data_IF_639548684693
#
_entry.id   IF_639548684693
#
_cell.length_a   1.000
_cell.length_b   1.000
_cell.length_c   1.000
_cell.angle_alpha   90.00
_cell.angle_beta   90.00
_cell.angle_gamma   90.00
#
_symmetry.space_group_name_H-M   'P 1'
#
loop_
_entity.id
_entity.type
_entity.pdbx_description
1 polymer ?
#
# COMPACT_ATOMS: atom_id res chain seq x y z
N UNK A 1 -12.34 7.97 -21.65
CA UNK A 1 -10.95 8.38 -20.88
C UNK A 1 -10.28 6.86 -20.80
N UNK A 2 -9.22 6.76 -20.54
CA UNK A 2 -7.75 6.53 -21.10
C UNK A 2 -7.63 5.64 -19.54
N UNK A 3 -7.94 4.27 -19.26
CA UNK A 3 -6.95 3.57 -18.27
C UNK A 3 -5.55 3.97 -18.21
N UNK A 4 -4.78 4.50 -16.73
CA UNK A 4 -3.48 4.79 -15.61
C UNK A 4 -2.82 3.57 -16.00
N UNK A 5 -2.14 3.71 -17.59
CA UNK A 5 -0.81 2.92 -17.63
C UNK A 5 0.22 2.64 -16.96
N UNK A 6 0.67 3.56 -16.14
CA UNK A 6 1.47 3.48 -15.38
C UNK A 6 1.18 3.15 -13.99
N UNK A 7 2.03 2.19 -13.64
CA UNK A 7 1.57 0.75 -12.82
C UNK A 7 2.57 1.94 -11.33
N UNK A 8 3.39 2.20 -11.60
CA UNK A 8 4.23 3.29 -9.85
C UNK A 8 3.44 3.81 -9.46
N UNK A 9 2.70 5.05 -10.77
CA UNK A 9 1.38 6.16 -9.95
C UNK A 9 0.29 5.32 -9.31
N UNK A 10 -0.03 3.79 -9.98
CA UNK A 10 -1.40 3.40 -9.33
C UNK A 10 -0.58 3.17 -7.75
N UNK A 11 0.18 2.55 -7.59
CA UNK A 11 0.86 1.51 -6.58
C UNK A 11 1.46 2.75 -5.55
N UNK A 12 1.61 3.80 -5.75
CA UNK A 12 2.39 5.35 -5.39
C UNK A 12 0.73 5.98 -4.44
N UNK A 13 -0.29 5.88 -5.22
CA UNK A 13 -1.38 6.26 -4.72
C UNK A 13 -2.07 5.40 -3.85
N UNK A 14 -2.08 3.93 -4.02
CA UNK A 14 -2.27 2.91 -2.96
C UNK A 14 -1.96 2.61 -1.64
N UNK A 15 -0.21 3.26 -2.03
CA UNK A 15 0.60 3.30 -0.70
C UNK A 15 0.28 4.70 0.57
N UNK A 16 -0.29 5.55 -0.58
CA UNK A 16 -0.65 7.35 0.28
C UNK A 16 -2.10 7.03 0.65
N UNK A 17 -2.87 6.08 0.33
CA UNK A 17 -4.48 5.74 1.23
C UNK A 17 -3.71 5.24 2.61
N UNK A 18 -2.43 3.83 1.94
CA UNK A 18 -2.38 3.49 3.93
C UNK A 18 -1.35 4.38 4.43
N UNK A 19 -0.63 5.49 4.05
CA UNK A 19 -0.08 5.86 5.18
C UNK A 19 -1.12 7.34 6.02
N UNK A 20 -2.09 7.20 5.09
CA UNK A 20 -3.04 8.56 5.47
C UNK A 20 -4.25 7.52 6.34
N UNK A 21 -4.64 6.25 5.99
CA UNK A 21 -4.93 5.05 7.35
C UNK A 21 -4.16 5.30 8.46
N UNK A 22 -2.99 5.06 8.57
CA UNK A 22 -2.24 5.11 9.76
C UNK A 22 -1.97 6.56 10.56
N UNK A 23 -2.29 7.43 10.26
CA UNK A 23 -1.94 8.72 10.19
C UNK A 23 -3.63 8.85 11.29
N UNK A 24 -3.04 8.88 12.54
CA UNK A 24 -4.26 8.88 13.92
C UNK A 24 -5.08 10.38 13.97
N UNK A 25 -5.12 11.16 13.18
CA UNK A 25 -4.86 12.88 13.00
C UNK A 25 -6.31 12.99 12.18
N UNK A 26 -6.60 12.04 11.21
CA UNK A 26 -7.43 12.04 10.01
C UNK A 26 -8.71 11.38 10.45
N UNK A 27 -8.57 10.64 10.90
CA UNK A 27 -9.90 9.65 11.67
C UNK A 27 -10.82 9.01 10.38
N UNK A 28 -11.19 7.60 10.97
CA UNK A 28 -11.51 6.63 9.66
C UNK A 28 -12.81 7.36 8.65
N UNK A 29 -13.43 8.17 9.36
CA UNK A 29 -14.58 8.34 8.60
C UNK A 29 -14.67 9.90 7.56
N UNK A 30 -13.42 10.17 8.04
CA UNK A 30 -12.86 11.70 6.97
C UNK A 30 -12.24 10.33 5.73
N UNK A 31 -11.25 9.87 6.01
CA UNK A 31 -10.84 9.41 4.94
C UNK A 31 -11.40 8.32 4.04
N UNK A 32 -12.77 7.89 4.76
CA UNK A 32 -13.76 7.43 3.94
C UNK A 32 -14.72 8.29 2.84
N UNK A 33 -15.13 9.60 3.81
CA UNK A 33 -15.60 10.13 2.45
C UNK A 33 -14.92 10.77 1.40
N UNK A 34 -13.72 10.78 1.49
CA UNK A 34 -12.60 11.54 0.68
C UNK A 34 -12.57 10.13 -0.65
N UNK A 35 -12.16 9.29 -0.14
CA UNK A 35 -12.21 7.90 -0.96
C UNK A 35 -13.53 7.59 -1.60
N UNK A 36 -14.67 8.24 -1.06
CA UNK A 36 -16.18 7.69 -1.82
C UNK A 36 -16.37 8.97 -3.41
N UNK A 37 -15.73 10.40 -2.23
CA UNK A 37 -15.86 11.30 -3.01
C UNK A 37 -14.93 11.18 -4.38
N UNK A 38 -13.49 10.85 -4.36
CA UNK A 38 -12.64 10.46 -5.33
C UNK A 38 -13.16 9.05 -5.86
N UNK A 39 -13.90 8.37 -6.01
CA UNK A 39 -14.89 7.02 -6.59
C UNK A 39 -15.92 7.47 -7.48
N UNK A 40 -16.74 8.46 -7.04
CA UNK A 40 -17.14 9.41 -8.06
C UNK A 40 -16.85 10.38 -9.00
N UNK A 41 -15.87 11.26 -8.80
CA UNK A 41 -15.21 11.63 -9.87
C UNK A 41 -13.90 11.25 -10.62
N UNK A 42 -13.37 10.06 -10.22
CA UNK A 42 -12.51 9.14 -11.17
C UNK A 42 -12.62 7.63 -10.96
N UNK A 43 -13.80 7.32 -11.16
CA UNK A 43 -14.16 5.49 -11.39
C UNK A 43 -13.34 4.80 -11.39
N UNK A 44 -12.57 5.19 -12.87
CA UNK A 44 -11.53 4.24 -13.43
C UNK A 44 -10.44 4.66 -12.42
N UNK A 45 -9.85 5.38 -12.37
CA UNK A 45 -8.50 5.24 -11.54
C UNK A 45 -8.94 4.77 -10.55
N UNK A 46 -9.77 4.88 -9.46
CA UNK A 46 -10.10 4.46 -8.25
C UNK A 46 -9.74 3.21 -8.33
N UNK A 47 -10.76 2.40 -9.55
CA UNK A 47 -10.81 1.29 -9.36
C UNK A 47 -10.07 0.35 -9.61
N UNK A 48 -8.65 0.82 -10.48
CA UNK A 48 -7.23 0.30 -10.29
C UNK A 48 -6.44 0.76 -8.95
N UNK A 49 -6.96 1.68 -8.36
CA UNK A 49 -5.95 1.84 -7.27
C UNK A 49 -6.81 0.77 -5.96
N UNK A 50 -7.99 0.41 -5.97
CA UNK A 50 -8.82 -0.16 -4.86
C UNK A 50 -8.38 -1.99 -5.33
N UNK A 51 -8.24 -2.04 -6.70
CA UNK A 51 -7.74 -3.44 -7.11
C UNK A 51 -5.95 -3.70 -6.72
N UNK A 52 -5.15 -2.39 -7.01
CA UNK A 52 -3.63 -2.79 -6.06
C UNK A 52 -3.76 -2.73 -4.68
N UNK A 53 -4.94 -1.99 -3.94
CA UNK A 53 -4.93 -2.58 -2.48
C UNK A 53 -5.56 -3.98 -2.26
N UNK A 54 -6.44 -4.60 -3.09
CA UNK A 54 -6.79 -5.39 -3.00
C UNK A 54 -5.76 -6.83 -3.06
N UNK A 55 -4.78 -6.43 -4.39
CA UNK A 55 -3.57 -7.34 -4.44
C UNK A 55 -2.93 -7.38 -3.29
N UNK A 56 -2.83 -6.96 -2.47
CA UNK A 56 -2.05 -6.64 -1.02
C UNK A 56 -2.90 -7.96 0.30
N UNK A 57 -4.34 -7.58 -0.07
CA UNK A 57 -5.32 -7.53 0.94
C UNK A 57 -6.06 -9.23 0.82
N UNK A 58 -6.09 -10.29 0.65
CA UNK A 58 -6.69 -11.37 0.79
C UNK A 58 -7.79 -11.27 1.40
N UNK A 59 -9.00 -10.55 1.01
CA UNK A 59 -10.15 -10.87 1.70
C UNK A 59 -10.76 -12.05 2.34
N UNK A 60 -10.47 -12.94 1.74
CA UNK A 60 -10.93 -14.51 2.32
C UNK A 60 -10.11 -15.38 3.20
N UNK A 61 -8.79 -14.49 3.43
CA UNK A 61 -7.86 -15.04 4.41
C UNK A 61 -8.40 -14.69 5.26
N UNK A 62 -7.58 -15.47 6.68
CA UNK A 62 -7.53 -15.01 8.15
C UNK A 62 -7.13 -13.22 8.66
N UNK A 63 -6.83 -12.55 8.62
CA UNK A 63 -6.59 -11.16 9.24
C UNK A 63 -4.31 -11.84 9.31
N UNK A 64 -4.27 -12.81 10.51
CA UNK A 64 -3.12 -12.98 10.48
C UNK A 64 -2.09 -13.65 9.37
N UNK A 65 -2.58 -14.09 8.01
CA UNK A 65 -1.59 -14.03 6.70
C UNK A 65 -1.45 -12.30 6.52
N UNK A 66 -2.23 -11.65 6.64
CA UNK A 66 -1.44 -10.58 6.45
C UNK A 66 -0.60 -9.57 7.37
N UNK A 67 -0.31 -10.19 8.77
CA UNK A 67 0.65 -10.26 9.72
C UNK A 67 1.59 -10.85 8.90
N UNK A 68 1.98 -12.28 8.32
CA UNK A 68 2.70 -12.79 8.70
C UNK A 68 3.62 -12.50 7.28
N UNK A 69 2.76 -11.67 6.46
CA UNK A 69 2.91 -10.99 4.81
C UNK A 69 4.23 -9.71 5.02
N UNK A 70 3.50 -8.94 6.03
CA UNK A 70 4.15 -8.04 7.25
C UNK A 70 5.33 -8.15 7.40
N UNK A 71 5.20 -9.41 8.27
CA UNK A 71 6.54 -9.34 8.98
C UNK A 71 7.75 -10.05 8.21
N UNK A 72 7.14 -11.01 6.94
CA UNK A 72 8.23 -11.46 6.17
C UNK A 72 8.68 -10.52 5.28
N UNK A 73 7.99 -9.30 4.97
CA UNK A 73 8.75 -8.26 4.35
C UNK A 73 9.63 -7.36 5.02
N UNK A 74 9.29 -7.13 6.61
CA UNK A 74 9.86 -6.30 7.18
C UNK A 74 11.42 -7.00 7.37
N UNK A 75 11.46 -8.56 7.71
CA UNK A 75 12.13 -9.90 8.08
C UNK A 75 13.33 -9.40 6.35
N UNK A 76 12.70 -9.77 5.39
CA UNK A 76 13.75 -9.25 4.20
C UNK A 76 14.20 -7.64 4.29
N UNK A 77 13.72 -6.99 4.31
CA UNK A 77 14.35 -5.54 4.68
C UNK A 77 15.18 -5.45 5.18
N UNK A 78 15.02 -6.29 7.17
CA UNK A 78 16.33 -5.88 7.83
C UNK A 78 17.69 -6.90 7.26
N UNK A 79 16.75 -8.03 6.59
CA UNK A 79 18.34 -9.10 5.90
C UNK A 79 19.43 -8.14 4.85
N UNK A 80 18.48 -7.57 3.87
CA UNK A 80 18.96 -6.70 2.75
C UNK A 80 19.92 -5.26 3.44
N UNK A 81 19.32 -4.16 4.31
CA UNK A 81 20.25 -3.66 5.35
C UNK A 81 21.52 -4.01 6.40
N UNK A 82 21.29 -5.33 6.48
CA UNK A 82 22.56 -5.99 7.45
C UNK A 82 23.59 -6.60 6.41
N UNK A 83 22.85 -6.60 5.50
CA UNK A 83 24.06 -6.87 3.76
C UNK A 83 24.96 -5.89 3.35
N UNK A 84 24.23 -4.67 3.62
CA UNK A 84 24.75 -3.04 2.66
C UNK A 84 25.75 -2.74 3.93
N UNK A 85 25.52 -3.03 5.48
CA UNK A 85 26.11 -2.48 6.42
C UNK A 85 27.69 -3.50 6.44
N UNK A 86 27.27 -4.55 6.24
CA UNK A 86 28.53 -5.58 5.81
C UNK A 86 29.56 -5.50 4.97
N UNK A 87 29.00 -5.05 3.69
CA UNK A 87 29.61 -4.52 2.59
C UNK A 87 30.57 -3.17 2.53
N UNK A 88 29.73 -2.18 3.11
CA UNK A 88 30.48 -0.67 3.66
C UNK A 88 31.84 -1.44 4.17
N UNK A 89 31.54 -2.40 5.47
CA UNK A 89 32.40 -2.65 7.15
C UNK A 89 33.80 -3.29 6.56
N UNK A 90 33.81 -3.85 4.93
CA UNK A 90 34.81 -4.26 4.34
C UNK A 90 35.55 -3.56 3.39
N UNK A 91 35.26 -2.05 2.84
CA UNK A 91 35.73 -1.53 2.22
C UNK A 91 36.21 -0.73 2.76
#
# INVERSE_FOLDING_TARGET
>A
MAARTDHDEIAAHALRICEDIREVDCGTAWLYRELAHKCATDPEGMAQVVMALASWVPYEAPPSTLADRAQAVADRREDALRFTDRTEAIA
#
